data_IF_505777022230
#
_entry.id   IF_505777022230
#
_cell.length_a   1.000
_cell.length_b   1.000
_cell.length_c   1.000
_cell.angle_alpha   90.00
_cell.angle_beta   90.00
_cell.angle_gamma   90.00
#
_symmetry.space_group_name_H-M   'P 1'
#
loop_
_entity.id
_entity.type
_entity.pdbx_description
1 polymer ?
#
# COMPACT_ATOMS: atom_id res chain seq x y z
N UNK A 1 1.14 29.96 0.15
CA UNK A 1 1.58 28.93 0.01
C UNK A 1 2.99 29.25 -0.93
N UNK A 2 4.27 29.48 -1.22
CA UNK A 2 4.79 29.73 -1.84
C UNK A 2 4.71 28.73 -3.34
N UNK A 3 4.80 29.49 -4.56
CA UNK A 3 4.32 28.96 -6.04
C UNK A 3 4.83 27.57 -5.79
N UNK A 4 3.68 26.55 -5.95
CA UNK A 4 4.47 25.30 -6.48
C UNK A 4 4.83 25.58 -7.90
N UNK A 5 5.99 25.28 -8.40
CA UNK A 5 6.84 24.74 -9.84
C UNK A 5 5.75 23.49 -10.04
N UNK A 6 5.45 24.08 -11.69
CA UNK A 6 4.26 23.04 -12.45
C UNK A 6 4.82 21.87 -12.36
N UNK A 7 6.33 20.83 -12.13
CA UNK A 7 6.82 19.60 -11.64
C UNK A 7 6.23 19.22 -10.71
N UNK A 8 6.37 20.11 -9.27
CA UNK A 8 5.96 19.98 -8.38
C UNK A 8 4.34 19.45 -8.39
N UNK A 9 3.86 20.30 -9.03
CA UNK A 9 2.32 20.19 -9.11
C UNK A 9 1.68 18.96 -9.73
N UNK A 10 2.34 18.32 -10.72
CA UNK A 10 2.35 16.90 -11.24
C UNK A 10 2.83 15.78 -10.46
N UNK A 11 3.73 15.74 -9.47
CA UNK A 11 4.10 15.04 -8.75
C UNK A 11 3.15 15.19 -7.65
N UNK A 12 2.58 16.38 -7.35
CA UNK A 12 1.97 16.40 -6.20
C UNK A 12 0.52 15.45 -6.68
N UNK A 13 0.09 15.73 -7.64
CA UNK A 13 -1.04 15.28 -8.29
C UNK A 13 -1.14 13.61 -8.33
N UNK A 14 0.25 13.18 -8.87
CA UNK A 14 0.44 11.67 -8.99
C UNK A 14 0.31 11.28 -7.86
N UNK A 15 0.74 11.86 -6.12
CA UNK A 15 1.12 11.33 -5.09
C UNK A 15 -0.26 11.14 -4.77
N UNK A 16 -0.94 12.02 -4.63
CA UNK A 16 -2.32 11.67 -4.41
C UNK A 16 -3.11 10.80 -5.45
N UNK A 17 -3.42 10.81 -6.46
CA UNK A 17 -3.64 9.48 -7.20
C UNK A 17 -3.31 8.47 -6.97
N UNK A 18 -2.02 8.14 -6.93
CA UNK A 18 -1.52 6.22 -6.41
C UNK A 18 -1.50 6.82 -4.64
N UNK A 19 -1.75 7.40 -3.68
CA UNK A 19 -2.25 7.29 -2.90
C UNK A 19 -3.64 6.84 -2.85
N UNK A 20 -4.43 7.01 -3.05
CA UNK A 20 -6.20 6.35 -3.41
C UNK A 20 -6.16 5.40 -4.19
N UNK A 21 -5.58 5.22 -5.07
CA UNK A 21 -5.27 3.87 -5.84
C UNK A 21 -5.30 2.55 -5.02
N UNK A 22 -4.22 3.31 -4.40
CA UNK A 22 -3.01 1.93 -3.51
C UNK A 22 -3.96 1.91 -2.32
N UNK A 23 -4.54 2.81 -1.73
CA UNK A 23 -5.54 2.56 -0.55
C UNK A 23 -6.75 1.86 -0.96
N UNK A 24 -7.40 1.71 -2.22
CA UNK A 24 -8.64 1.36 -3.10
C UNK A 24 -8.05 -0.23 -3.07
N UNK A 25 -7.17 -0.33 -3.59
CA UNK A 25 -6.45 -1.81 -3.94
C UNK A 25 -6.25 -2.71 -2.56
N UNK A 26 -5.61 -2.03 -1.36
CA UNK A 26 -4.91 -2.50 -0.26
C UNK A 26 -5.85 -2.67 0.31
N UNK A 27 -7.22 -2.55 0.34
CA UNK A 27 -8.31 -3.00 0.87
C UNK A 27 -9.06 -4.26 0.09
N UNK A 28 -9.20 -4.04 -0.92
CA UNK A 28 -9.71 -5.38 -2.15
C UNK A 28 -8.91 -6.34 -1.80
N UNK A 29 -7.70 -6.00 -2.24
CA UNK A 29 -6.61 -7.17 -1.89
C UNK A 29 -6.67 -7.47 -0.49
N UNK A 30 -7.02 -7.11 0.84
CA UNK A 30 -7.29 -7.53 2.03
C UNK A 30 -8.21 -8.22 2.11
N UNK A 31 -9.39 -7.86 1.52
CA UNK A 31 -11.04 -8.16 1.89
C UNK A 31 -10.90 -9.83 1.16
N UNK A 32 -10.52 -9.75 -0.22
CA UNK A 32 -10.53 -11.41 -1.09
C UNK A 32 -9.65 -12.35 -0.65
N UNK A 33 -8.29 -11.64 0.18
CA UNK A 33 -7.33 -12.75 0.86
C UNK A 33 -8.41 -13.10 2.01
N UNK A 34 -9.02 -12.26 3.23
CA UNK A 34 -9.58 -12.83 4.26
C UNK A 34 -10.38 -13.49 3.65
N UNK A 35 -11.64 -13.29 2.79
CA UNK A 35 -12.55 -14.24 2.44
C UNK A 35 -12.16 -16.17 1.77
N UNK A 36 -10.68 -16.10 1.54
CA UNK A 36 -10.09 -17.47 1.55
C UNK A 36 -10.34 -18.36 2.96
N UNK A 37 -9.71 -17.43 3.81
CA UNK A 37 -9.76 -18.53 5.18
C UNK A 37 -11.12 -18.15 6.11
N UNK A 38 -11.04 -19.25 7.19
CA UNK A 38 -12.20 -19.39 8.55
C UNK A 38 -11.83 -18.36 9.40
N UNK A 39 -13.05 -18.52 10.05
CA UNK A 39 -13.15 -16.72 10.43
C UNK A 39 -12.16 -17.57 11.58
N UNK A 40 -12.16 -17.99 12.41
CA UNK A 40 -11.73 -18.59 13.39
C UNK A 40 -10.11 -18.75 13.46
N UNK A 41 -9.39 -18.99 11.93
CA UNK A 41 -7.80 -19.43 11.90
C UNK A 41 -7.50 -19.01 10.12
N UNK A 42 -5.96 -19.27 9.92
CA UNK A 42 -5.72 -19.31 8.70
C UNK A 42 -5.48 -20.96 7.41
N UNK A 43 -7.03 -21.48 8.56
CA UNK A 43 -7.24 -22.72 7.47
C UNK A 43 -8.49 -22.05 6.52
N UNK A 44 -8.34 -22.61 5.29
CA UNK A 44 -8.91 -22.20 4.50
C UNK A 44 -10.75 -23.07 4.14
N UNK A 45 -11.64 -22.53 4.20
CA UNK A 45 -12.98 -22.50 3.47
C UNK A 45 -12.79 -23.41 3.03
N UNK A 46 -13.90 -24.85 3.72
CA UNK A 46 -14.12 -25.96 2.92
C UNK A 46 -14.48 -26.09 1.65
N UNK A 47 -15.18 -24.88 1.06
CA UNK A 47 -15.47 -24.42 -0.45
C UNK A 47 -14.08 -24.16 -1.30
N UNK A 48 -12.76 -24.44 -0.83
CA UNK A 48 -11.93 -24.26 -1.74
C UNK A 48 -10.96 -25.92 -1.89
N UNK A 49 -10.91 -26.43 -2.86
CA UNK A 49 -9.84 -27.34 -3.09
C UNK A 49 -9.03 -27.13 -4.11
N UNK A 50 -8.32 -28.47 -4.21
CA UNK A 50 -7.54 -28.30 -5.55
C UNK A 50 -7.47 -28.12 -7.10
N UNK A 51 -8.60 -28.22 -6.89
CA UNK A 51 -9.42 -27.88 -8.71
C UNK A 51 -9.98 -26.64 -8.82
N UNK A 52 -10.20 -25.64 -8.08
CA UNK A 52 -10.71 -24.68 -7.88
C UNK A 52 -10.03 -23.46 -7.22
N UNK A 53 -8.67 -23.67 -6.41
CA UNK A 53 -7.69 -23.02 -5.65
C UNK A 53 -6.83 -22.23 -7.41
N UNK A 54 -6.40 -23.18 -8.16
CA UNK A 54 -5.54 -22.17 -9.26
C UNK A 54 -6.18 -21.15 -10.15
N UNK A 55 -7.84 -21.18 -10.04
CA UNK A 55 -8.49 -20.22 -11.21
C UNK A 55 -8.74 -19.01 -9.69
N UNK A 56 -9.12 -19.18 -8.86
CA UNK A 56 -9.45 -18.33 -7.50
C UNK A 56 -7.73 -17.32 -7.84
N UNK A 57 -6.77 -18.09 -7.43
CA UNK A 57 -5.70 -17.16 -7.12
C UNK A 57 -5.30 -16.39 -8.71
N UNK A 58 -5.42 -16.89 -9.52
CA UNK A 58 -5.33 -15.72 -11.32
C UNK A 58 -6.39 -15.29 -10.75
N UNK A 59 -7.40 -14.78 -10.22
CA UNK A 59 -8.40 -14.19 -10.00
C UNK A 59 -7.80 -12.77 -9.15
N UNK A 60 -7.04 -13.62 -8.18
CA UNK A 60 -6.23 -12.48 -7.38
C UNK A 60 -5.22 -11.56 -7.83
N UNK A 61 -4.66 -12.10 -8.46
CA UNK A 61 -3.00 -11.42 -9.43
C UNK A 61 -3.14 -9.76 -9.87
N UNK A 62 -4.08 -9.77 -10.01
CA UNK A 62 -4.75 -8.36 -11.04
C UNK A 62 -4.95 -7.32 -9.32
N UNK A 63 -5.38 -7.59 -8.55
CA UNK A 63 -5.74 -6.92 -7.11
C UNK A 63 -4.01 -6.58 -6.80
N UNK A 64 -3.04 -7.86 -6.52
CA UNK A 64 -1.98 -7.70 -6.50
C UNK A 64 -1.25 -7.26 -6.73
N UNK A 65 -1.10 -7.17 -8.33
CA UNK A 65 -0.51 -6.42 -9.18
C UNK A 65 -0.68 -4.74 -8.95
N UNK A 66 -2.12 -4.41 -9.10
CA UNK A 66 -2.37 -3.30 -9.20
C UNK A 66 -1.96 -2.21 -7.80
N UNK A 67 -2.30 -3.07 -6.05
CA UNK A 67 -1.41 -2.94 -5.12
C UNK A 67 0.08 -2.84 -5.18
N UNK A 68 0.69 -3.73 -5.70
CA UNK A 68 2.25 -3.50 -5.74
C UNK A 68 2.35 -2.31 -6.70
N UNK A 69 2.08 -1.77 -7.74
CA UNK A 69 2.67 -0.65 -8.65
C UNK A 69 1.97 0.41 -7.96
N UNK A 70 0.85 0.31 -7.68
CA UNK A 70 0.36 1.96 -6.84
C UNK A 70 1.34 2.24 -5.78
N UNK A 71 1.68 1.26 -4.89
CA UNK A 71 2.68 1.57 -3.55
C UNK A 71 3.29 2.18 -4.06
N UNK A 72 4.68 1.51 -5.17
CA UNK A 72 6.12 2.46 -5.71
C UNK A 72 5.82 3.10 -6.59
N UNK A 73 4.69 3.67 -6.87
CA UNK A 73 3.93 4.83 -7.54
C UNK A 73 4.28 6.06 -6.86
N UNK A 74 3.25 5.77 -5.91
CA UNK A 74 3.01 6.49 -4.79
C UNK A 74 4.33 6.91 -3.84
N UNK A 75 5.32 6.09 -3.32
CA UNK A 75 6.41 6.22 -2.93
C UNK A 75 7.30 7.02 -3.92
N UNK A 76 7.88 6.98 -4.77
CA UNK A 76 8.60 7.82 -5.66
C UNK A 76 7.94 8.78 -5.96
N UNK A 77 6.79 8.94 -6.37
CA UNK A 77 6.00 10.25 -6.66
C UNK A 77 5.97 11.51 -5.55
N UNK A 78 5.86 10.50 -4.25
CA UNK A 78 5.65 12.00 -3.24
C UNK A 78 7.47 12.17 -2.93
N UNK A 79 8.50 11.16 -2.68
CA UNK A 79 9.84 11.25 -2.72
C UNK A 79 10.08 12.86 -3.65
N UNK A 80 10.22 12.60 -5.25
CA UNK A 80 9.92 13.95 -5.84
C UNK A 80 9.12 14.86 -5.89
N UNK A 81 8.00 14.93 -5.24
CA UNK A 81 7.16 16.04 -4.92
C UNK A 81 8.26 16.80 -3.54
N UNK A 82 8.55 16.01 -2.67
CA UNK A 82 9.62 16.61 -1.78
C UNK A 82 10.49 16.87 -2.18
N UNK A 83 11.41 16.81 -2.75
CA UNK A 83 12.37 17.32 -3.46
C UNK A 83 12.23 18.65 -4.69
N UNK A 84 11.05 18.73 -5.33
CA UNK A 84 10.54 19.56 -6.15
C UNK A 84 9.87 20.29 -6.10
N UNK A 85 9.31 20.23 -4.54
CA UNK A 85 8.57 21.16 -4.40
C UNK A 85 9.09 22.66 -3.61
N UNK A 86 10.48 22.40 -3.07
CA UNK A 86 11.16 23.55 -2.57
C UNK A 86 10.42 23.69 -1.04
N UNK A 87 9.68 22.84 -0.45
CA UNK A 87 9.08 23.30 0.41
C UNK A 87 9.67 22.82 1.53
N UNK A 88 10.08 24.07 2.46
CA UNK A 88 10.96 23.82 4.22
C UNK A 88 9.94 22.79 4.82
N UNK A 89 10.18 21.56 5.23
CA UNK A 89 9.70 20.82 6.40
C UNK A 89 9.09 21.67 7.37
N UNK A 90 10.72 22.67 8.18
CA UNK A 90 10.17 22.95 9.16
C UNK A 90 9.83 24.35 9.67
N UNK A 91 8.89 24.50 8.24
CA UNK A 91 7.22 25.35 8.51
C UNK A 91 5.95 24.53 8.45
N UNK A 92 6.36 23.42 7.93
CA UNK A 92 5.34 22.57 7.02
C UNK A 92 4.67 21.45 7.94
N UNK A 93 4.63 21.64 9.28
CA UNK A 93 4.50 20.20 10.08
C UNK A 93 4.25 19.40 9.81
N UNK A 94 2.54 19.38 9.23
CA UNK A 94 1.98 18.43 8.43
C UNK A 94 2.26 17.37 7.67
N UNK A 95 3.51 18.10 6.51
CA UNK A 95 4.22 17.40 5.21
C UNK A 95 5.43 17.03 6.16
N UNK A 96 6.27 17.30 7.22
CA UNK A 96 7.27 16.99 7.95
C UNK A 96 6.31 15.08 8.46
N UNK A 97 5.05 15.76 9.38
CA UNK A 97 4.74 13.99 9.51
C UNK A 97 4.12 13.45 8.57
N UNK A 98 3.51 13.34 7.88
CA UNK A 98 3.29 12.72 6.50
C UNK A 98 4.60 11.94 6.05
N UNK A 99 5.82 12.90 5.68
CA UNK A 99 6.67 11.70 5.56
C UNK A 99 7.36 10.99 6.50
N UNK A 100 7.32 11.36 7.50
CA UNK A 100 7.45 10.56 9.16
C UNK A 100 6.93 9.20 9.04
N UNK A 101 5.72 9.54 8.75
CA UNK A 101 4.55 8.11 8.43
C UNK A 101 5.47 7.09 7.74
N UNK A 102 5.29 8.32 6.13
CA UNK A 102 5.54 7.17 5.20
C UNK A 102 6.94 6.54 5.10
N UNK A 103 7.59 7.13 5.78
CA UNK A 103 9.21 6.65 6.14
C UNK A 103 9.16 5.81 6.85
N UNK A 104 8.19 5.49 7.95
CA UNK A 104 8.14 4.57 9.10
C UNK A 104 7.72 3.30 8.71
N UNK A 105 6.50 3.31 7.47
CA UNK A 105 5.88 2.51 7.23
C UNK A 105 6.46 1.65 5.79
N UNK A 106 7.60 2.40 5.22
CA UNK A 106 7.76 1.97 3.87
C UNK A 106 8.43 0.35 4.17
N UNK A 107 9.46 0.34 4.75
CA UNK A 107 10.26 -0.32 4.83
C UNK A 107 9.52 -2.11 5.15
N UNK A 108 8.55 -1.72 5.81
CA UNK A 108 7.20 -2.80 6.00
C UNK A 108 6.59 -3.38 4.60
N UNK A 109 6.04 -2.24 3.72
CA UNK A 109 5.33 -2.38 3.03
C UNK A 109 6.14 -2.89 1.98
N UNK A 110 7.21 -2.29 1.96
CA UNK A 110 8.70 -3.22 1.02
C UNK A 110 8.93 -4.04 1.08
N UNK A 111 9.20 -4.74 2.24
CA UNK A 111 9.31 -6.30 2.61
C UNK A 111 8.49 -7.15 2.56
N UNK A 112 6.86 -6.98 2.92
CA UNK A 112 5.65 -7.57 2.09
C UNK A 112 5.17 -7.73 0.65
N UNK A 113 5.76 -6.31 -0.35
CA UNK A 113 5.83 -6.39 -1.15
C UNK A 113 6.82 -7.58 -2.16
N UNK A 114 7.76 -8.43 -1.58
CA UNK A 114 8.75 -8.94 -2.12
C UNK A 114 7.97 -10.34 -2.18
N UNK A 115 6.64 -10.43 -1.23
CA UNK A 115 6.34 -11.63 -1.18
C UNK A 115 4.95 -11.22 -1.92
N UNK A 116 4.57 -10.24 -1.80
CA UNK A 116 3.72 -10.14 -3.29
C UNK A 116 4.34 -10.25 -4.90
N UNK A 117 5.27 -10.49 -5.15
CA UNK A 117 6.11 -10.50 -6.28
C UNK A 117 6.65 -11.64 -6.37
N UNK A 118 6.79 -12.70 -5.38
CA UNK A 118 6.82 -14.01 -5.34
C UNK A 118 5.55 -14.19 -5.92
N UNK A 119 4.17 -14.29 -5.11
CA UNK A 119 2.83 -14.44 -5.19
C UNK A 119 2.35 -14.68 -6.95
N UNK A 120 2.86 -13.44 -7.41
CA UNK A 120 2.44 -13.39 -8.76
C UNK A 120 3.14 -13.70 -9.62
N UNK A 121 4.76 -14.27 -9.51
CA UNK A 121 5.40 -14.75 -10.39
C UNK A 121 4.69 -16.34 -10.08
N UNK A 122 5.21 -16.85 -8.77
CA UNK A 122 4.35 -18.44 -8.56
C UNK A 122 3.47 -18.52 -9.70
N UNK A 123 2.22 -17.89 -9.18
CA UNK A 123 0.99 -17.85 -10.13
C UNK A 123 0.51 -17.88 -12.04
N UNK A 124 1.07 -16.90 -11.70
CA UNK A 124 1.70 -16.49 -13.29
C UNK A 124 2.58 -17.63 -14.34
N UNK A 125 3.42 -18.42 -13.57
CA UNK A 125 4.40 -19.25 -14.15
C UNK A 125 3.78 -20.77 -14.01
N UNK A 126 3.49 -21.41 -12.97
CA UNK A 126 3.46 -22.54 -12.60
C UNK A 126 1.84 -22.72 -11.63
N UNK A 127 0.44 -22.12 -11.33
CA UNK A 127 -0.70 -21.88 -11.03
C UNK A 127 -0.99 -22.97 -10.70
N UNK A 128 -0.57 -24.57 -11.07
CA UNK A 128 -0.77 -25.84 -10.59
C UNK A 128 0.41 -26.47 -9.25
N UNK A 129 1.03 -24.97 -8.66
CA UNK A 129 1.29 -25.01 -7.57
C UNK A 129 0.76 -24.65 -6.33
N UNK A 130 -0.47 -25.27 -6.35
CA UNK A 130 -1.56 -25.11 -4.96
C UNK A 130 -0.59 -24.18 -3.37
N UNK A 131 -0.13 -25.59 -2.91
CA UNK A 131 0.68 -25.69 -1.88
C UNK A 131 1.84 -24.74 -2.12
N UNK A 132 2.47 -24.16 -2.88
CA UNK A 132 3.31 -23.09 -2.68
C UNK A 132 2.84 -21.79 -2.71
N UNK A 133 1.65 -21.67 -3.61
CA UNK A 133 1.39 -20.78 -3.52
C UNK A 133 0.14 -20.31 -2.18
N UNK A 134 -0.07 -21.25 -1.79
CA UNK A 134 -1.14 -20.87 -0.53
C UNK A 134 -0.51 -20.73 0.70
N UNK A 135 0.63 -21.16 0.37
CA UNK A 135 2.26 -20.88 1.67
C UNK A 135 1.98 -19.34 1.76
N UNK A 136 2.73 -18.94 0.40
CA UNK A 136 2.79 -17.50 0.16
C UNK A 136 1.42 -16.58 1.03
N UNK A 137 0.78 -17.09 0.63
CA UNK A 137 -0.76 -16.43 0.78
C UNK A 137 -0.62 -16.48 2.39
N UNK A 138 -0.52 -17.28 2.71
CA UNK A 138 -0.44 -17.58 4.47
C UNK A 138 1.07 -16.66 5.32
N UNK A 139 1.94 -16.17 4.41
CA UNK A 139 3.25 -15.92 4.82
C UNK A 139 3.03 -14.20 4.73
N UNK A 140 2.35 -14.36 3.89
CA UNK A 140 1.67 -13.16 3.76
C UNK A 140 0.54 -12.28 4.49
N UNK A 141 -0.22 -13.16 5.37
CA UNK A 141 -1.07 -12.55 5.98
C UNK A 141 -0.65 -12.56 7.81
N UNK A 142 0.36 -13.85 7.50
CA UNK A 142 0.80 -14.03 9.26
C UNK A 142 1.54 -12.98 9.79
N UNK A 143 2.75 -12.70 8.41
CA UNK A 143 3.81 -11.84 8.71
C UNK A 143 3.42 -10.32 8.47
N UNK A 144 3.88 -10.16 9.70
CA UNK A 144 3.17 -8.23 10.37
C UNK A 144 2.10 -8.32 10.07
N UNK A 145 1.28 -9.02 10.76
CA UNK A 145 -0.25 -9.29 10.49
C UNK A 145 -0.99 -8.38 11.32
N UNK A 146 -0.58 -7.13 11.87
CA UNK A 146 -1.05 -6.15 13.02
C UNK A 146 -0.80 -5.00 11.51
N UNK A 147 0.64 -5.22 10.33
CA UNK A 147 0.95 -4.12 10.00
C UNK A 147 -0.10 -3.61 8.84
N UNK A 148 -1.36 -4.50 8.26
CA UNK A 148 -2.11 -4.20 7.71
C UNK A 148 -3.25 -2.70 8.34
N UNK A 149 -3.43 -3.25 9.74
CA UNK A 149 -4.38 -1.99 10.15
C UNK A 149 -3.47 -0.72 10.43
N UNK A 150 -2.65 -1.07 10.88
CA UNK A 150 -1.12 0.13 11.10
C UNK A 150 -1.32 0.83 9.53
N UNK A 151 -1.23 -0.16 8.41
CA UNK A 151 -1.06 0.81 6.76
C UNK A 151 -2.34 1.59 6.59
N UNK A 152 -3.59 0.96 7.18
CA UNK A 152 -4.64 1.72 6.82
C UNK A 152 -5.02 2.90 7.28
N UNK A 153 -4.55 2.75 8.88
CA UNK A 153 -5.24 4.08 10.11
C UNK A 153 -4.01 5.17 9.28
N UNK A 154 -2.84 4.73 9.26
CA UNK A 154 -1.49 5.63 8.54
C UNK A 154 -2.25 6.36 7.73
N UNK A 155 -2.20 5.71 6.54
CA UNK A 155 -2.85 6.42 5.45
C UNK A 155 -4.14 7.07 5.45
N UNK A 156 -5.23 7.18 6.56
CA UNK A 156 -6.05 7.82 6.85
C UNK A 156 -5.99 9.15 7.27
N UNK A 157 -4.69 8.79 8.29
CA UNK A 157 -4.23 10.18 9.06
C UNK A 157 -2.93 10.68 8.32
N UNK A 158 -2.67 10.18 7.24
CA UNK A 158 -2.01 10.90 6.19
C UNK A 158 -3.16 11.40 4.98
N UNK A 159 -4.67 11.73 5.09
CA UNK A 159 -5.33 12.26 4.25
C UNK A 159 -5.77 13.07 4.89
N UNK A 160 -5.70 13.19 6.59
CA UNK A 160 -6.74 14.07 7.16
C UNK A 160 -5.59 15.07 7.08
N UNK A 161 -3.89 15.02 7.40
CA UNK A 161 -3.29 15.50 7.64
C UNK A 161 -2.81 16.66 6.21
N UNK A 162 -3.42 15.96 5.50
CA UNK A 162 -3.45 16.65 3.18
C UNK A 162 -4.42 17.74 3.70
N UNK A 163 -5.39 16.88 4.32
CA UNK A 163 -6.64 17.99 3.64
C UNK A 163 -7.17 19.38 4.38
N UNK A 164 -6.59 19.09 6.45
CA UNK A 164 -6.80 20.01 7.33
C UNK A 164 -5.51 20.91 7.63
N UNK A 165 -3.93 20.38 7.14
CA UNK A 165 -2.71 21.29 7.08
C UNK A 165 -2.53 21.56 8.30
N UNK A 166 -2.22 20.89 9.67
CA UNK A 166 -2.03 21.51 10.92
C UNK A 166 -1.05 21.44 11.20
N UNK A 167 -0.58 22.28 12.39
CA UNK A 167 1.21 22.36 12.40
C UNK A 167 1.75 23.63 11.38
N UNK A 168 1.23 24.56 10.57
CA UNK A 168 1.52 24.87 9.99
C UNK A 168 1.68 26.35 10.80
N UNK A 169 3.13 26.26 10.90
CA UNK A 169 3.97 27.66 11.00
C UNK A 169 3.05 28.89 10.49
N UNK A 170 2.26 29.86 10.99
CA UNK A 170 1.84 30.94 10.67
C UNK A 170 2.76 32.03 10.84
N UNK A 171 3.69 32.79 10.11
CA UNK A 171 4.71 34.01 10.67
C UNK A 171 4.10 35.35 11.69
N UNK A 172 3.70 34.66 12.97
CA UNK A 172 3.66 35.98 13.97
C UNK A 172 4.75 36.40 13.95
N UNK A 173 4.78 37.89 13.01
CA UNK A 173 5.89 38.65 13.09
C UNK A 173 6.17 39.39 14.72
#
# INVERSE_FOLDING_TARGET
MEKLSQTARIFLFLTLLSLALFLGSYLTRQTVVYQLFEVNGIDLKTMFNGQNLPAVFSVMVPAIILNLLTYYVFLISFIIFLITSGIKLKYEGWLFAILLIVALTAPFEIYLSTIDFQLIQQIISDPSQVEVILNLVKERVSDLSSFPLIMLISSAVIIFLTVFRPLRKTYEN
#
